data_IF_014203035103
#
_entry.id   IF_014203035103
#
_cell.length_a   1.000
_cell.length_b   1.000
_cell.length_c   1.000
_cell.angle_alpha   90.00
_cell.angle_beta   90.00
_cell.angle_gamma   90.00
#
_symmetry.space_group_name_H-M   'P 1'
#
loop_
_entity.id
_entity.type
_entity.pdbx_description
1 polymer ?
#
# COMPACT_ATOMS: atom_id res chain seq x y z
N UNK A 1 -28.60 -4.39 -21.30
CA UNK A 1 -30.02 -4.18 -21.89
C UNK A 1 -30.51 -2.92 -21.70
N UNK A 2 -30.54 -2.11 -20.60
CA UNK A 2 -31.16 -0.72 -20.48
C UNK A 2 -30.18 0.40 -21.13
N UNK A 3 -29.23 0.17 -21.56
CA UNK A 3 -28.57 0.75 -22.74
C UNK A 3 -29.08 0.82 -23.81
N UNK A 4 -29.16 -0.68 -24.50
CA UNK A 4 -29.60 -0.67 -25.54
C UNK A 4 -30.85 -0.03 -25.91
N UNK A 5 -32.01 -0.39 -24.50
CA UNK A 5 -33.35 -0.26 -25.09
C UNK A 5 -33.29 1.96 -25.26
N UNK A 6 -32.03 2.48 -24.56
CA UNK A 6 -31.98 3.55 -24.43
C UNK A 6 -31.61 4.26 -25.66
N UNK A 7 -30.45 3.54 -26.42
CA UNK A 7 -30.00 3.71 -27.90
C UNK A 7 -31.21 3.26 -28.66
N UNK A 8 -31.94 2.56 -29.25
CA UNK A 8 -33.47 2.16 -29.72
C UNK A 8 -34.56 3.07 -29.50
N UNK A 9 -34.73 3.57 -28.33
CA UNK A 9 -35.58 4.48 -27.60
C UNK A 9 -34.94 6.30 -28.62
N UNK A 10 -34.04 6.46 -28.28
CA UNK A 10 -33.04 7.95 -29.12
C UNK A 10 -33.51 7.82 -30.71
N UNK A 11 -33.26 6.77 -31.58
CA UNK A 11 -33.86 6.48 -32.93
C UNK A 11 -35.33 6.18 -33.17
N UNK A 12 -35.71 5.62 -32.24
CA UNK A 12 -37.15 5.77 -32.75
C UNK A 12 -38.60 6.12 -31.90
N UNK A 13 -38.12 6.99 -31.11
CA UNK A 13 -39.02 7.71 -29.71
C UNK A 13 -39.21 8.74 -30.11
N UNK A 14 -39.99 9.41 -29.15
CA UNK A 14 -40.28 11.37 -29.88
C UNK A 14 -39.53 12.12 -29.46
N UNK A 15 -39.49 13.12 -30.17
CA UNK A 15 -38.45 13.94 -29.67
C UNK A 15 -38.37 14.68 -28.37
N UNK A 16 -39.76 15.25 -27.80
CA UNK A 16 -40.22 15.48 -26.03
C UNK A 16 -39.47 14.98 -25.20
N UNK A 17 -39.04 13.34 -25.02
CA UNK A 17 -38.66 12.42 -24.61
C UNK A 17 -37.24 12.13 -24.41
N UNK A 18 -36.70 12.76 -25.11
CA UNK A 18 -35.06 12.85 -25.50
C UNK A 18 -34.01 13.18 -24.29
N UNK A 19 -34.38 14.31 -23.84
CA UNK A 19 -34.03 14.62 -22.42
C UNK A 19 -34.16 13.37 -21.35
N UNK A 20 -35.26 12.70 -21.07
CA UNK A 20 -35.41 12.08 -20.23
C UNK A 20 -34.43 10.60 -20.51
N UNK A 21 -34.37 10.11 -21.69
CA UNK A 21 -33.79 9.10 -22.51
C UNK A 21 -32.50 9.20 -22.09
N UNK A 22 -31.97 10.77 -22.27
CA UNK A 22 -30.59 11.20 -21.80
C UNK A 22 -30.03 10.75 -19.96
N UNK A 23 -31.04 11.29 -19.61
CA UNK A 23 -30.97 11.07 -17.98
C UNK A 23 -31.20 9.71 -17.83
N UNK A 24 -32.09 8.88 -18.20
CA UNK A 24 -32.11 7.08 -18.03
C UNK A 24 -30.66 6.58 -18.45
N UNK A 25 -30.10 7.16 -19.75
CA UNK A 25 -28.46 6.69 -20.20
C UNK A 25 -27.54 6.60 -19.01
N UNK A 26 -28.01 7.99 -18.76
CA UNK A 26 -26.64 8.19 -17.26
C UNK A 26 -26.86 7.63 -16.34
N UNK A 27 -28.12 7.68 -15.42
CA UNK A 27 -28.52 6.76 -14.51
C UNK A 27 -27.95 5.27 -14.53
N UNK A 28 -28.17 4.92 -15.87
CA UNK A 28 -27.50 3.71 -16.31
C UNK A 28 -26.35 2.64 -16.19
N UNK A 29 -25.57 3.98 -16.44
CA UNK A 29 -23.60 4.31 -16.37
C UNK A 29 -23.57 4.25 -15.00
N UNK A 30 -23.87 5.41 -14.54
CA UNK A 30 -23.97 5.34 -12.99
C UNK A 30 -24.25 4.11 -12.38
N UNK A 31 -24.97 3.31 -12.26
CA UNK A 31 -25.24 1.97 -12.08
C UNK A 31 -24.66 1.05 -11.93
N UNK A 32 -24.15 1.36 -13.43
CA UNK A 32 -22.76 0.18 -14.00
C UNK A 32 -21.08 0.53 -13.51
N UNK A 33 -20.73 1.68 -13.12
CA UNK A 33 -19.49 2.23 -12.25
C UNK A 33 -20.04 1.00 -10.69
N UNK A 34 -20.51 1.55 -10.43
CA UNK A 34 -20.95 0.66 -9.00
C UNK A 34 -20.71 -0.37 -8.74
N UNK A 35 -21.83 -1.23 -9.89
CA UNK A 35 -21.67 -2.87 -10.01
C UNK A 35 -19.98 -3.11 -10.31
N UNK A 36 -19.71 -2.33 -11.45
CA UNK A 36 -18.43 -3.13 -11.73
C UNK A 36 -17.32 -2.85 -10.46
N UNK A 37 -17.59 -1.42 -9.37
CA UNK A 37 -16.80 -1.44 -8.20
C UNK A 37 -17.30 -2.94 -7.39
N UNK A 38 -18.23 -2.96 -7.27
CA UNK A 38 -18.50 -4.27 -6.06
C UNK A 38 -17.88 -5.91 -6.88
N UNK A 39 -18.05 -5.67 -7.99
CA UNK A 39 -17.48 -6.66 -8.46
C UNK A 39 -15.83 -6.97 -8.35
N UNK A 40 -15.11 -5.58 -8.38
CA UNK A 40 -13.84 -5.79 -8.64
C UNK A 40 -13.25 -6.21 -6.95
N UNK A 41 -14.37 -5.49 -5.97
CA UNK A 41 -14.13 -6.01 -4.12
C UNK A 41 -14.16 -7.37 -4.43
N UNK A 42 -15.19 -8.32 -4.73
CA UNK A 42 -15.55 -9.13 -4.43
C UNK A 42 -14.47 -10.10 -5.02
N UNK A 43 -13.74 -10.17 -5.67
CA UNK A 43 -12.59 -10.71 -6.74
C UNK A 43 -11.53 -10.74 -5.19
N UNK A 44 -11.96 -11.55 -4.15
CA UNK A 44 -10.99 -11.49 -2.95
C UNK A 44 -9.40 -11.84 -3.24
N UNK A 45 -8.59 -10.50 -3.29
CA UNK A 45 -7.62 -10.76 -2.84
C UNK A 45 -6.80 -11.81 -2.14
N UNK A 46 -6.47 -12.90 -2.41
CA UNK A 46 -6.06 -13.91 -0.79
C UNK A 46 -5.06 -13.23 -0.51
N UNK A 47 -4.75 -12.79 1.13
CA UNK A 47 -3.97 -12.81 1.49
C UNK A 47 -3.29 -13.23 2.32
N UNK A 48 -2.00 -13.13 1.48
CA UNK A 48 -0.89 -14.11 1.79
C UNK A 48 0.24 -13.92 2.85
N UNK A 49 0.16 -12.82 3.29
CA UNK A 49 0.93 -12.22 4.76
C UNK A 49 0.36 -12.77 5.85
N UNK A 50 0.68 -13.72 6.36
CA UNK A 50 0.77 -14.16 7.46
C UNK A 50 1.88 -13.61 9.18
N UNK A 51 1.91 -12.40 8.87
CA UNK A 51 2.21 -11.17 9.74
C UNK A 51 2.61 -10.27 9.31
N UNK A 52 1.98 -8.96 9.70
CA UNK A 52 1.68 -7.84 8.95
C UNK A 52 3.25 -6.97 9.66
N UNK A 53 3.83 -6.80 9.31
CA UNK A 53 4.85 -6.02 9.65
C UNK A 53 4.36 -4.14 9.58
N UNK A 54 4.76 -4.21 10.78
CA UNK A 54 4.33 -2.80 10.94
C UNK A 54 5.82 -1.88 11.30
N UNK A 55 5.73 -0.39 10.23
CA UNK A 55 6.81 -0.13 9.77
C UNK A 55 6.82 1.43 11.58
N UNK A 56 7.97 1.34 12.17
CA UNK A 56 8.18 2.30 13.02
C UNK A 56 9.41 2.33 13.52
N UNK A 57 9.81 4.12 14.03
CA UNK A 57 11.13 4.39 14.35
C UNK A 57 10.93 4.59 15.74
N UNK A 58 11.60 3.84 16.45
CA UNK A 58 11.71 4.01 17.76
C UNK A 58 13.16 4.11 18.46
N UNK A 59 13.85 4.65 19.01
CA UNK A 59 15.19 4.02 20.23
C UNK A 59 15.24 3.56 20.69
N UNK A 60 15.80 2.36 21.10
CA UNK A 60 16.03 1.06 21.69
C UNK A 60 17.73 0.59 21.92
N UNK A 61 18.23 0.24 22.37
CA UNK A 61 19.51 -0.65 22.87
C UNK A 61 19.51 -2.04 22.73
N UNK A 62 20.58 -2.67 22.52
CA UNK A 62 20.67 -3.95 22.58
C UNK A 62 21.98 -4.33 23.83
N UNK A 63 21.50 -4.94 24.94
CA UNK A 63 22.80 -5.39 25.64
C UNK A 63 22.96 -6.92 25.21
N UNK A 64 24.34 -7.10 24.99
CA UNK A 64 24.83 -8.30 25.05
C UNK A 64 25.06 -9.35 26.29
N UNK A 65 25.42 -10.43 26.10
CA UNK A 65 25.83 -10.94 27.35
C UNK A 65 27.08 -10.42 28.24
N UNK A 66 28.12 -9.96 27.70
CA UNK A 66 29.31 -9.89 27.71
C UNK A 66 28.72 -8.01 28.77
N UNK A 67 28.11 -7.87 28.61
CA UNK A 67 27.39 -6.27 29.12
C UNK A 67 28.03 -5.39 28.53
N UNK A 68 28.00 -5.22 27.24
CA UNK A 68 27.73 -3.91 25.67
C UNK A 68 26.33 -3.90 25.76
N UNK A 69 26.69 -2.49 25.89
CA UNK A 69 25.26 -1.49 25.55
C UNK A 69 25.45 -0.74 24.18
N UNK A 70 24.68 -1.22 23.46
CA UNK A 70 24.61 -0.52 21.54
C UNK A 70 23.50 0.37 21.68
N UNK A 71 23.64 1.87 21.16
CA UNK A 71 22.43 2.47 20.82
C UNK A 71 21.87 1.69 19.48
N UNK A 72 20.82 1.39 19.36
CA UNK A 72 19.69 1.00 18.69
C UNK A 72 18.89 1.91 17.99
N UNK A 73 18.20 2.24 17.04
CA UNK A 73 16.92 2.72 16.45
C UNK A 73 15.40 1.14 16.06
N UNK A 74 14.66 0.80 16.03
CA UNK A 74 13.70 0.22 15.31
C UNK A 74 13.14 0.55 14.38
N UNK A 75 13.12 -0.04 12.97
CA UNK A 75 12.64 0.20 12.09
C UNK A 75 11.14 -0.44 11.56
N UNK A 76 10.88 -1.73 12.02
CA UNK A 76 9.75 -2.62 12.09
C UNK A 76 9.73 -3.45 13.14
N UNK A 77 8.09 -3.80 12.96
CA UNK A 77 8.46 -5.07 14.22
C UNK A 77 7.22 -5.91 13.76
N UNK A 78 6.99 -7.01 14.34
CA UNK A 78 5.72 -8.42 13.40
C UNK A 78 6.02 -8.92 15.25
N UNK A 79 4.71 -9.65 15.01
CA UNK A 79 4.76 -10.54 16.08
C UNK A 79 5.69 -11.75 16.55
N UNK A 80 6.70 -11.90 15.83
CA UNK A 80 7.74 -13.07 15.92
C UNK A 80 9.10 -12.13 15.77
N UNK A 81 9.17 -10.87 15.42
CA UNK A 81 10.38 -9.77 15.39
C UNK A 81 10.79 -9.04 15.72
N UNK A 82 11.72 -8.09 15.26
CA UNK A 82 11.81 -6.78 15.04
C UNK A 82 13.20 -6.78 14.01
N UNK A 83 12.86 -5.28 13.04
CA UNK A 83 13.64 -5.02 12.36
C UNK A 83 14.56 -4.07 13.46
N UNK A 84 15.64 -3.50 13.60
CA UNK A 84 16.61 -2.56 13.82
C UNK A 84 17.79 -1.76 13.31
N UNK A 85 18.37 -0.61 13.12
CA UNK A 85 19.49 -0.25 13.13
C UNK A 85 20.21 0.22 13.88
N UNK A 86 21.38 -0.68 14.08
CA UNK A 86 22.46 -0.02 15.07
C UNK A 86 23.03 1.54 14.53
N UNK A 87 23.51 1.88 15.57
CA UNK A 87 23.76 3.49 16.05
C UNK A 87 25.39 3.11 15.71
N UNK A 88 26.49 3.37 14.79
CA UNK A 88 27.84 2.66 15.06
C UNK A 88 28.28 1.53 14.34
N UNK A 89 29.81 1.23 14.81
CA UNK A 89 29.98 0.13 14.50
C UNK A 89 29.87 -1.06 15.64
N UNK A 90 28.92 -1.54 15.63
CA UNK A 90 28.41 -2.41 16.29
C UNK A 90 29.17 -4.14 16.10
N UNK A 91 29.13 -4.54 16.52
CA UNK A 91 29.56 -6.22 16.63
C UNK A 91 28.80 -6.80 17.11
N UNK A 92 27.32 -7.44 16.31
CA UNK A 92 26.70 -8.56 16.84
C UNK A 92 26.54 -9.36 15.16
N UNK A 93 26.57 -11.02 16.09
CA UNK A 93 26.93 -11.98 14.97
C UNK A 93 25.92 -12.75 14.74
N UNK A 94 25.16 -13.13 13.98
CA UNK A 94 23.69 -14.00 13.69
C UNK A 94 24.20 -15.21 14.40
N UNK A 95 22.72 -15.54 14.99
CA UNK A 95 22.20 -16.55 16.39
C UNK A 95 22.93 -16.22 17.20
N UNK A 96 23.77 -14.70 17.29
CA UNK A 96 23.76 -14.07 19.03
C UNK A 96 22.52 -14.22 19.80
N UNK A 97 22.43 -14.63 21.10
CA UNK A 97 21.65 -14.08 22.14
C UNK A 97 21.62 -12.88 22.91
N UNK A 98 21.36 -12.17 22.64
CA UNK A 98 21.29 -10.46 23.07
C UNK A 98 19.50 -10.17 23.96
N UNK A 99 19.44 -8.98 24.92
CA UNK A 99 18.55 -8.32 25.44
C UNK A 99 18.28 -7.11 24.41
N UNK A 100 16.97 -6.94 24.04
CA UNK A 100 16.68 -5.90 23.74
C UNK A 100 16.00 -5.10 24.26
N UNK A 101 16.57 -3.68 25.04
CA UNK A 101 16.14 -2.72 25.95
C UNK A 101 15.44 -1.64 25.20
N UNK A 102 14.31 -1.77 25.36
CA UNK A 102 12.95 -1.06 25.07
C UNK A 102 12.33 0.14 26.46
N UNK A 103 12.13 1.46 26.30
CA UNK A 103 11.59 2.62 26.99
C UNK A 103 10.61 2.59 26.68
N UNK A 104 9.41 2.63 27.87
CA UNK A 104 8.09 2.94 28.26
C UNK A 104 8.14 4.69 29.35
N UNK A 105 7.92 5.62 28.89
CA UNK A 105 8.44 6.79 29.85
C UNK A 105 9.71 7.11 30.56
N UNK A 106 9.89 6.75 31.47
CA UNK A 106 11.06 6.20 32.36
C UNK A 106 11.25 5.01 33.02
N UNK A 107 10.32 3.65 32.43
CA UNK A 107 11.09 2.50 32.41
C UNK A 107 11.72 1.90 31.69
N UNK A 108 12.75 1.30 31.64
CA UNK A 108 13.12 0.21 31.03
C UNK A 108 12.81 -1.46 30.85
N UNK A 109 12.90 -2.04 29.93
CA UNK A 109 12.27 -3.23 29.49
C UNK A 109 13.21 -4.02 28.62
N UNK A 110 13.38 -5.35 29.17
CA UNK A 110 14.18 -6.16 28.63
C UNK A 110 13.74 -7.44 28.02
N UNK A 111 14.22 -7.53 26.97
CA UNK A 111 13.45 -8.44 25.84
C UNK A 111 14.53 -9.32 25.08
N UNK A 112 14.30 -10.81 25.89
CA UNK A 112 15.51 -11.82 25.17
C UNK A 112 15.23 -11.83 23.76
N UNK A 113 16.07 -11.80 22.82
CA UNK A 113 16.13 -12.05 21.72
C UNK A 113 17.14 -12.76 20.92
N UNK A 114 16.83 -13.28 19.71
CA UNK A 114 18.20 -13.95 19.02
C UNK A 114 18.52 -12.91 17.43
N UNK A 115 19.56 -12.73 17.45
CA UNK A 115 20.04 -12.17 15.72
C UNK A 115 19.77 -13.34 14.93
N UNK A 116 18.80 -12.97 13.99
CA UNK A 116 18.18 -13.92 12.90
C UNK A 116 19.49 -13.19 11.78
N UNK A 117 19.31 -12.35 11.25
CA UNK A 117 20.19 -11.70 10.25
C UNK A 117 20.98 -10.34 10.94
N UNK A 118 22.23 -10.08 9.56
CA UNK A 118 22.77 -9.04 10.20
C UNK A 118 23.46 -8.67 8.30
N UNK A 119 22.88 -7.63 8.37
CA UNK A 119 23.05 -6.55 7.31
C UNK A 119 23.67 -5.21 7.24
N UNK A 120 24.93 -5.18 7.27
CA UNK A 120 25.70 -4.34 7.46
C UNK A 120 25.42 -3.49 9.15
N UNK A 121 24.82 -2.19 9.00
CA UNK A 121 24.07 -1.40 10.35
C UNK A 121 23.08 -2.02 10.46
N UNK A 122 21.97 -3.06 9.45
CA UNK A 122 20.65 -3.54 9.76
C UNK A 122 20.17 -4.90 10.58
N UNK A 123 20.09 -5.10 11.44
CA UNK A 123 20.18 -6.60 12.38
C UNK A 123 18.02 -6.32 12.49
N UNK A 124 18.36 -7.72 11.77
CA UNK A 124 16.53 -8.79 12.10
C UNK A 124 17.02 -9.40 13.20
N UNK A 125 16.14 -9.00 14.24
CA UNK A 125 16.17 -9.69 15.46
C UNK A 125 15.13 -10.92 16.03
N UNK A 126 14.97 -12.35 16.13
CA UNK A 126 13.81 -12.87 16.32
C UNK A 126 13.35 -12.51 18.07
N UNK A 127 11.97 -12.27 18.29
CA UNK A 127 11.72 -13.16 19.97
C UNK A 127 11.87 -13.77 19.98
N UNK A 128 12.69 -14.17 21.12
CA UNK A 128 12.43 -15.50 21.85
C UNK A 128 11.38 -15.72 23.17
N UNK A 129 11.03 -16.88 23.50
CA UNK A 129 9.44 -17.54 24.14
C UNK A 129 9.66 -16.57 25.17
N UNK A 130 8.57 -15.38 25.30
CA UNK A 130 8.17 -14.07 26.20
C UNK A 130 7.36 -15.01 27.71
N UNK A 131 7.27 -14.48 28.97
CA UNK A 131 6.18 -14.74 29.44
C UNK A 131 5.10 -13.89 28.85
N UNK A 132 4.22 -14.23 29.70
CA UNK A 132 2.76 -13.66 29.92
C UNK A 132 3.17 -11.79 30.03
N UNK A 133 3.58 -11.73 31.24
CA UNK A 133 4.00 -10.27 31.82
C UNK A 133 4.58 -9.48 30.42
N UNK A 134 6.09 -10.16 30.43
CA UNK A 134 7.50 -9.77 28.95
C UNK A 134 6.60 -9.44 27.92
N UNK A 135 5.35 -10.38 27.67
CA UNK A 135 4.85 -10.20 26.26
C UNK A 135 3.87 -8.89 26.31
N UNK A 136 3.09 -8.70 27.17
CA UNK A 136 2.43 -7.37 27.77
C UNK A 136 3.19 -6.59 27.71
N UNK A 137 4.19 -6.23 28.45
CA UNK A 137 5.41 -5.53 28.40
C UNK A 137 6.12 -4.81 27.62
N UNK A 138 6.19 -5.89 26.43
CA UNK A 138 6.41 -5.84 25.03
C UNK A 138 5.18 -5.27 24.21
N UNK A 139 4.12 -5.64 24.19
CA UNK A 139 3.08 -5.15 23.33
C UNK A 139 3.00 -3.43 23.75
N UNK A 140 3.04 -3.01 25.22
CA UNK A 140 2.73 -1.99 25.10
C UNK A 140 4.14 -0.73 25.01
N UNK A 141 5.39 -1.26 24.89
CA UNK A 141 6.28 -0.84 24.55
C UNK A 141 6.24 -0.49 22.91
N UNK A 142 5.41 -1.55 22.52
CA UNK A 142 5.64 -1.49 20.88
C UNK A 142 4.41 -0.90 20.53
N UNK A 143 3.55 -2.00 20.11
CA UNK A 143 2.23 -1.06 19.65
C UNK A 143 1.12 0.01 20.39
N UNK A 144 1.10 -0.29 21.79
CA UNK A 144 0.45 0.87 22.98
C UNK A 144 1.41 1.73 23.00
N UNK A 145 2.09 2.41 21.63
CA UNK A 145 2.48 3.37 22.20
C UNK A 145 1.98 4.56 21.56
N UNK A 146 1.31 5.77 21.89
CA UNK A 146 0.71 6.53 21.89
C UNK A 146 2.11 7.48 19.96
N UNK A 147 2.85 7.76 20.30
CA UNK A 147 3.87 8.88 18.98
C UNK A 147 3.71 7.55 18.22
N UNK A 148 3.12 6.73 17.87
CA UNK A 148 3.67 6.22 16.47
C UNK A 148 2.16 6.46 15.57
N UNK A 149 0.80 7.08 16.30
CA UNK A 149 -0.07 6.87 15.64
C UNK A 149 -0.01 8.78 15.41
N UNK A 150 0.53 10.04 16.05
CA UNK A 150 0.65 11.17 16.19
C UNK A 150 1.43 11.63 14.42
N UNK A 151 2.09 10.54 14.19
CA UNK A 151 3.12 10.82 13.18
C UNK A 151 2.42 10.51 11.94
N UNK A 152 1.63 9.28 11.97
CA UNK A 152 0.64 8.76 10.69
C UNK A 152 -0.52 9.82 10.34
N UNK A 153 -0.80 10.58 11.33
CA UNK A 153 -1.41 11.56 11.32
C UNK A 153 -1.10 12.94 9.80
N UNK A 154 -0.03 13.20 10.30
CA UNK A 154 0.91 13.97 9.30
C UNK A 154 1.43 13.54 7.79
N UNK A 155 0.85 12.35 7.53
CA UNK A 155 1.39 11.66 6.70
C UNK A 155 0.33 11.34 5.60
N UNK A 156 -0.61 11.87 5.73
CA UNK A 156 -1.97 12.23 4.80
C UNK A 156 -1.90 12.93 3.68
N UNK A 157 -1.53 12.60 2.69
CA UNK A 157 -1.31 13.38 1.29
C UNK A 157 -2.67 13.89 1.12
N UNK A 158 -2.70 15.44 0.55
CA UNK A 158 -3.84 15.93 0.79
C UNK A 158 -4.71 15.28 -0.40
N UNK A 159 -5.94 15.01 -0.32
CA UNK A 159 -7.24 14.64 -0.57
C UNK A 159 -7.50 15.21 -1.96
N UNK A 160 -6.99 14.13 -3.23
CA UNK A 160 -7.09 14.98 -4.85
C UNK A 160 -8.19 14.38 -4.66
N UNK A 161 -9.51 15.34 -4.91
CA UNK A 161 -10.98 14.89 -4.89
C UNK A 161 -11.06 14.19 -6.75
N UNK A 162 -10.25 15.22 -7.75
CA UNK A 162 -10.23 14.52 -8.90
C UNK A 162 -9.36 13.41 -9.13
N UNK A 163 -8.15 12.90 -8.63
CA UNK A 163 -7.56 11.52 -8.58
C UNK A 163 -8.58 10.35 -7.93
N UNK A 164 -9.14 10.62 -6.80
CA UNK A 164 -10.04 9.66 -5.91
C UNK A 164 -11.30 8.95 -6.95
N UNK A 165 -11.83 10.37 -7.90
CA UNK A 165 -12.79 9.70 -9.22
C UNK A 165 -12.76 9.13 -10.42
N UNK A 166 -11.27 9.35 -10.37
CA UNK A 166 -10.84 8.61 -11.34
C UNK A 166 -9.98 7.07 -11.10
N UNK A 167 -10.01 7.36 -10.06
CA UNK A 167 -9.15 5.44 -9.11
C UNK A 167 -10.88 4.83 -9.21
N UNK A 168 -11.95 5.51 -8.76
CA UNK A 168 -12.98 5.15 -8.13
C UNK A 168 -13.59 4.17 -9.94
N UNK A 169 -13.48 4.93 -10.76
CA UNK A 169 -13.64 4.95 -12.62
C UNK A 169 -12.83 3.64 -13.24
N UNK A 170 -11.63 3.22 -12.78
CA UNK A 170 -10.67 2.91 -13.06
C UNK A 170 -10.85 1.16 -12.54
N UNK A 171 -11.25 1.29 -11.11
CA UNK A 171 -11.71 0.72 -10.03
C UNK A 171 -13.14 -0.49 -10.93
N UNK A 172 -13.91 0.55 -11.11
CA UNK A 172 -15.24 -0.17 -11.79
C UNK A 172 -14.57 -1.21 -12.82
N UNK A 173 -13.56 -0.07 -14.30
CA UNK A 173 -13.24 -0.91 -15.40
C UNK A 173 -12.61 -1.96 -15.28
N UNK A 174 -11.85 -1.82 -14.06
CA UNK A 174 -10.47 -3.43 -13.69
C UNK A 174 -11.65 -4.45 -13.46
N UNK A 175 -12.61 -4.22 -12.61
CA UNK A 175 -13.96 -5.04 -12.10
C UNK A 175 -14.17 -5.89 -13.29
N UNK A 176 -14.89 -5.19 -14.11
CA UNK A 176 -15.24 -5.71 -15.24
C UNK A 176 -14.52 -6.48 -16.13
N UNK A 177 -13.15 -5.72 -16.54
CA UNK A 177 -12.07 -7.00 -17.43
C UNK A 177 -11.71 -8.24 -16.85
N UNK A 178 -11.95 -8.09 -15.10
CA UNK A 178 -11.95 -9.28 -14.37
C UNK A 178 -13.18 -10.06 -14.78
N UNK A 179 -14.29 -9.83 -14.79
CA UNK A 179 -15.52 -10.33 -15.44
C UNK A 179 -15.15 -11.46 -16.56
N UNK A 180 -14.64 -10.42 -17.08
CA UNK A 180 -14.60 -10.62 -19.21
C UNK A 180 -13.29 -11.60 -19.32
N UNK A 181 -12.59 -12.08 -18.19
CA UNK A 181 -11.52 -12.89 -18.25
C UNK A 181 -12.51 -14.49 -18.01
N UNK A 182 -13.55 -14.49 -16.95
CA UNK A 182 -14.39 -16.01 -17.05
C UNK A 182 -15.66 -15.57 -17.93
N UNK A 183 -15.51 -15.14 -18.73
CA UNK A 183 -16.52 -14.86 -19.64
C UNK A 183 -16.68 -16.06 -20.79
N UNK A 184 -17.88 -16.82 -21.38
CA UNK A 184 -17.61 -17.58 -22.56
C UNK A 184 -17.17 -16.33 -23.68
N UNK A 185 -16.75 -17.52 -24.89
CA UNK A 185 -16.47 -16.55 -26.14
C UNK A 185 -17.07 -15.34 -26.85
N UNK A 186 -18.55 -15.47 -26.42
CA UNK A 186 -19.84 -14.77 -27.55
C UNK A 186 -19.76 -13.38 -26.82
N UNK A 187 -19.29 -13.27 -25.09
CA UNK A 187 -19.08 -12.17 -24.47
C UNK A 187 -18.35 -11.37 -24.69
N UNK A 188 -16.93 -11.94 -24.77
CA UNK A 188 -15.93 -11.46 -25.52
C UNK A 188 -15.57 -10.52 -26.18
N UNK A 189 -16.26 -10.52 -27.70
CA UNK A 189 -16.31 -9.69 -28.42
C UNK A 189 -16.88 -8.28 -28.01
N UNK A 190 -18.07 -8.10 -27.52
CA UNK A 190 -19.08 -7.29 -26.71
C UNK A 190 -17.69 -6.48 -26.09
N UNK A 191 -17.47 -7.28 -25.02
CA UNK A 191 -16.36 -6.43 -24.16
C UNK A 191 -15.21 -5.77 -24.75
N UNK A 192 -14.64 -6.62 -25.72
CA UNK A 192 -13.45 -5.83 -26.36
C UNK A 192 -13.97 -4.86 -27.27
N UNK A 193 -15.40 -4.86 -28.17
CA UNK A 193 -15.73 -3.51 -28.59
C UNK A 193 -15.75 -2.21 -27.18
N UNK A 194 -16.73 -2.52 -26.22
CA UNK A 194 -16.68 -1.76 -24.98
C UNK A 194 -15.11 -1.36 -24.68
N UNK A 195 -14.22 -1.59 -24.11
CA UNK A 195 -12.95 -1.79 -23.91
C UNK A 195 -12.23 -0.67 -24.58
N UNK A 196 -12.18 -1.15 -26.26
CA UNK A 196 -11.46 -0.29 -27.32
C UNK A 196 -12.33 1.34 -27.26
N UNK A 197 -13.79 1.19 -27.46
CA UNK A 197 -14.53 2.95 -27.38
C UNK A 197 -13.95 3.21 -26.29
N UNK A 198 -14.17 2.90 -24.77
CA UNK A 198 -13.33 3.31 -23.73
C UNK A 198 -11.91 3.88 -23.77
N UNK A 199 -11.30 3.03 -24.41
CA UNK A 199 -9.62 3.44 -25.01
C UNK A 199 -9.33 4.93 -25.91
N UNK A 200 -10.52 4.39 -26.90
CA UNK A 200 -10.53 5.83 -27.94
C UNK A 200 -11.04 6.89 -27.20
N UNK A 201 -11.86 6.97 -26.19
CA UNK A 201 -12.37 7.91 -25.58
C UNK A 201 -11.49 8.55 -24.61
N UNK A 202 -10.69 7.73 -23.39
CA UNK A 202 -9.18 7.62 -23.00
C UNK A 202 -7.86 8.54 -23.60
N UNK A 203 -7.95 8.26 -24.84
CA UNK A 203 -6.98 8.34 -26.00
C UNK A 203 -7.19 10.66 -25.66
N UNK A 204 -8.17 10.83 -25.51
CA UNK A 204 -8.29 12.54 -25.70
C UNK A 204 -8.33 13.09 -24.30
N UNK A 205 -7.87 12.22 -23.16
CA UNK A 205 -7.14 12.57 -21.72
C UNK A 205 -6.14 13.25 -22.02
N UNK A 206 -5.56 14.34 -21.47
CA UNK A 206 -4.18 15.00 -21.84
C UNK A 206 -3.07 14.09 -20.89
N UNK A 207 -1.97 13.50 -21.84
CA UNK A 207 -1.26 12.91 -21.17
C UNK A 207 -0.03 13.56 -20.84
N UNK A 208 0.51 13.81 -19.70
CA UNK A 208 1.20 14.49 -18.62
C UNK A 208 2.44 13.96 -19.50
N UNK A 209 3.29 14.95 -20.41
CA UNK A 209 4.87 14.32 -21.03
C UNK A 209 5.78 13.79 -19.86
N UNK A 210 6.08 12.42 -20.28
CA UNK A 210 6.90 11.93 -19.32
C UNK A 210 8.18 12.65 -19.63
N UNK A 211 8.73 13.15 -18.21
CA UNK A 211 9.92 14.04 -18.09
C UNK A 211 11.21 13.23 -18.37
N UNK A 212 10.89 12.60 -20.03
CA UNK A 212 12.35 12.24 -20.58
C UNK A 212 13.37 13.33 -20.66
N UNK A 213 14.55 12.88 -19.92
CA UNK A 213 15.93 13.49 -19.55
C UNK A 213 16.03 14.49 -18.91
N UNK A 214 15.90 14.06 -17.28
CA UNK A 214 16.94 14.53 -15.98
C UNK A 214 18.06 13.67 -15.88
N UNK A 215 18.78 13.57 -17.66
CA UNK A 215 20.20 12.83 -17.37
C UNK A 215 21.15 13.56 -18.66
N UNK A 216 21.10 14.67 -18.67
CA UNK A 216 22.09 15.42 -19.16
C UNK A 216 22.10 16.95 -18.51
N UNK A 217 23.32 16.89 -17.70
CA UNK A 217 23.94 18.11 -16.59
C UNK A 217 24.65 17.42 -15.07
N UNK A 218 25.43 16.33 -15.71
CA UNK A 218 26.46 16.22 -14.40
C UNK A 218 27.72 15.17 -15.72
N UNK A 219 28.40 16.44 -16.32
CA UNK A 219 29.50 15.76 -16.92
C UNK A 219 30.60 16.39 -15.89
N UNK A 220 31.36 15.80 -15.21
CA UNK A 220 32.69 16.65 -14.83
C UNK A 220 33.46 17.72 -15.24
N UNK A 221 33.56 19.22 -14.93
CA UNK A 221 34.73 19.57 -15.22
C UNK A 221 36.08 19.18 -14.22
N UNK A 222 36.67 18.65 -15.40
CA UNK A 222 38.39 18.53 -14.92
C UNK A 222 38.80 19.09 -16.54
N UNK A 223 39.90 19.51 -16.26
CA UNK A 223 41.13 19.86 -17.02
C UNK A 223 41.36 21.07 -17.96
N UNK A 224 41.88 22.42 -17.29
CA UNK A 224 42.35 23.01 -18.08
C UNK A 224 42.96 24.17 -17.69
N UNK A 225 43.47 24.59 -16.96
CA UNK A 225 45.01 25.67 -17.14
C UNK A 225 45.32 25.91 -15.93
#
# INVERSE_FOLDING_TARGET
>A
MGVAAGVWRHFYGPENEILTVWVSIVWVFYNLIILGGAVAVSVESKQVRRSHRVEMSMPAAIAREDGHLFSCTVHDYSDGGLGIKINGKAQVLEGQKVNLLLKRGQQEYAFPVRVARVNGSEVGLQLMPLTNQQHIDFVQCTFARADTWALWQDSFPEDKPMESLLDILKLGFRGYRHLAEFSPPSVKVIFRSLTMLVAWIVSFVPRRPERAAAILSAEPEMAQQ
#
